data_IF_147819894703
#
_entry.id   IF_147819894703
#
_cell.length_a   1.000
_cell.length_b   1.000
_cell.length_c   1.000
_cell.angle_alpha   90.00
_cell.angle_beta   90.00
_cell.angle_gamma   90.00
#
_symmetry.space_group_name_H-M   'P 1'
#
loop_
_entity.id
_entity.type
_entity.pdbx_description
1 polymer ?
#
# COMPACT_ATOMS: atom_id res chain seq x y z
N UNK A 1 -3.49 -16.93 8.82
CA UNK A 1 -3.79 -15.26 8.75
C UNK A 1 -5.23 -14.94 8.79
N UNK A 2 -5.96 -15.40 8.26
CA UNK A 2 -7.52 -15.21 7.92
C UNK A 2 -8.65 -15.43 9.40
N UNK A 3 -8.19 -16.37 9.95
CA UNK A 3 -8.72 -16.79 11.01
C UNK A 3 -8.30 -15.46 12.23
N UNK A 4 -6.97 -15.34 12.39
CA UNK A 4 -6.59 -14.21 12.89
C UNK A 4 -7.07 -12.62 13.11
N UNK A 5 -7.26 -12.64 11.76
CA UNK A 5 -8.12 -10.93 11.32
C UNK A 5 -9.23 -11.28 11.99
N UNK A 6 -10.18 -12.08 11.70
CA UNK A 6 -11.22 -12.48 12.43
C UNK A 6 -11.37 -12.27 13.75
N UNK A 7 -10.49 -12.82 14.29
CA UNK A 7 -10.23 -12.53 16.29
C UNK A 7 -10.00 -11.34 17.11
N UNK A 8 -9.33 -10.72 15.87
CA UNK A 8 -9.25 -9.28 15.99
C UNK A 8 -10.24 -7.98 15.18
N UNK A 9 -11.80 -8.81 15.10
CA UNK A 9 -12.77 -8.37 14.13
C UNK A 9 -12.23 -7.47 12.71
N UNK A 10 -11.19 -7.85 12.44
CA UNK A 10 -10.89 -7.64 11.31
C UNK A 10 -11.86 -8.36 9.74
N UNK A 11 -11.79 -7.40 8.60
CA UNK A 11 -12.04 -8.56 7.79
C UNK A 11 -11.42 -8.38 6.08
N UNK A 12 -10.19 -8.25 6.52
CA UNK A 12 -9.32 -8.04 5.85
C UNK A 12 -7.75 -7.88 6.23
N UNK A 13 -6.67 -7.85 5.56
CA UNK A 13 -5.19 -8.12 6.40
C UNK A 13 -4.07 -7.75 5.03
N UNK A 14 -3.10 -7.74 5.47
CA UNK A 14 -1.99 -7.60 5.03
C UNK A 14 -1.32 -8.29 5.07
N UNK A 15 0.07 -8.72 4.53
CA UNK A 15 1.06 -9.73 4.39
C UNK A 15 2.04 -9.57 3.48
N UNK A 16 3.37 -10.28 4.11
CA UNK A 16 4.66 -9.99 3.09
C UNK A 16 4.64 -11.47 2.00
N UNK A 17 4.49 -11.55 1.25
CA UNK A 17 4.72 -12.67 0.17
C UNK A 17 6.16 -13.45 0.73
N UNK A 18 6.72 -12.99 1.20
CA UNK A 18 8.31 -13.45 2.02
C UNK A 18 8.60 -12.43 2.69
N UNK A 19 9.86 -12.82 3.03
CA UNK A 19 10.79 -12.27 4.35
C UNK A 19 11.09 -10.53 3.87
N UNK A 20 10.07 -9.96 4.84
CA UNK A 20 10.37 -8.41 4.50
C UNK A 20 11.99 -7.81 4.26
N UNK A 21 12.72 -8.33 5.03
CA UNK A 21 14.19 -7.89 4.80
C UNK A 21 15.34 -8.27 4.53
N UNK A 22 14.62 -10.00 3.70
CA UNK A 22 15.12 -10.65 2.72
C UNK A 22 14.63 -10.88 1.20
N UNK A 23 14.79 -12.14 0.65
CA UNK A 23 14.34 -12.84 -0.25
C UNK A 23 13.46 -13.97 -0.24
N UNK A 24 13.87 -14.55 0.72
CA UNK A 24 13.40 -16.02 0.90
C UNK A 24 11.67 -16.08 0.93
N UNK A 25 11.50 -16.73 0.74
CA UNK A 25 9.74 -16.96 0.42
C UNK A 25 9.32 -18.39 0.32
N UNK A 26 8.38 -18.67 1.50
CA UNK A 26 8.09 -20.22 1.93
C UNK A 26 6.92 -20.50 0.76
N UNK A 27 7.13 -22.03 0.26
CA UNK A 27 6.12 -22.48 -0.46
C UNK A 27 4.51 -22.17 -0.27
N UNK A 28 3.99 -22.54 -1.19
CA UNK A 28 2.12 -22.13 -0.38
C UNK A 28 1.76 -23.67 -0.52
N UNK A 29 0.90 -23.36 0.69
CA UNK A 29 0.46 -24.37 1.00
C UNK A 29 -1.01 -24.45 0.25
N UNK A 30 -1.61 -25.71 -0.43
CA UNK A 30 -2.78 -25.54 -1.57
C UNK A 30 -3.35 -25.82 -0.43
N UNK A 31 -3.79 -26.49 0.21
CA UNK A 31 -4.73 -26.80 1.64
C UNK A 31 -5.20 -25.42 2.31
N UNK A 32 -4.15 -24.94 2.68
CA UNK A 32 -4.14 -23.46 3.60
C UNK A 32 -5.11 -22.44 2.44
N UNK A 33 -4.39 -22.33 1.37
CA UNK A 33 -5.33 -21.45 0.02
C UNK A 33 -6.22 -21.86 -0.20
N UNK A 34 -6.53 -23.16 -0.18
CA UNK A 34 -8.18 -23.43 0.28
C UNK A 34 -9.19 -22.98 1.29
N UNK A 35 -8.39 -23.40 1.93
CA UNK A 35 -9.24 -22.76 3.58
C UNK A 35 -9.66 -21.57 3.66
N UNK A 36 -8.35 -20.37 3.26
CA UNK A 36 -8.39 -19.10 3.58
C UNK A 36 -9.26 -18.74 2.34
N UNK A 37 -9.81 -19.40 0.89
CA UNK A 37 -10.87 -18.67 0.42
C UNK A 37 -12.20 -19.55 0.82
N UNK A 38 -12.11 -20.48 1.20
CA UNK A 38 -13.84 -20.50 1.72
C UNK A 38 -13.91 -19.69 2.92
N UNK A 39 -12.97 -19.71 4.14
CA UNK A 39 -13.42 -18.83 4.84
C UNK A 39 -13.44 -17.27 4.48
N UNK A 40 -12.72 -16.65 3.04
CA UNK A 40 -12.42 -15.35 2.77
C UNK A 40 -14.33 -15.22 2.39
N UNK A 41 -14.87 -16.13 1.69
CA UNK A 41 -16.15 -16.08 0.95
C UNK A 41 -17.37 -15.94 2.07
N UNK A 42 -16.85 -17.03 2.89
CA UNK A 42 -17.96 -17.22 4.14
C UNK A 42 -18.32 -15.99 5.20
N UNK A 43 -17.04 -15.32 5.54
CA UNK A 43 -17.02 -14.05 6.51
C UNK A 43 -16.94 -12.69 5.63
N UNK A 44 -17.24 -12.92 4.44
CA UNK A 44 -17.23 -11.38 3.29
C UNK A 44 -15.64 -10.61 3.74
N UNK A 45 -15.04 -11.00 3.42
CA UNK A 45 -13.46 -10.36 3.27
C UNK A 45 -13.33 -9.18 1.80
N UNK A 46 -12.97 -8.32 2.65
CA UNK A 46 -12.52 -7.61 1.42
C UNK A 46 -10.61 -8.22 0.79
N UNK A 47 -10.38 -7.32 -0.19
CA UNK A 47 -9.41 -7.97 -0.84
C UNK A 47 -7.94 -8.19 -0.32
N UNK A 48 -7.49 -8.67 0.27
CA UNK A 48 -6.57 -8.99 1.17
C UNK A 48 -5.14 -8.10 0.45
N UNK A 49 -4.53 -7.72 0.90
CA UNK A 49 -2.76 -6.71 0.53
C UNK A 49 -1.99 -7.79 0.32
N UNK A 50 -1.03 -8.10 -0.48
CA UNK A 50 0.28 -8.54 -0.21
C UNK A 50 1.29 -7.34 -0.33
N UNK A 51 2.25 -7.05 0.66
CA UNK A 51 3.19 -6.76 0.33
C UNK A 51 5.01 -6.87 -0.01
N UNK A 52 5.03 -5.55 -1.12
CA UNK A 52 6.55 -6.06 -1.30
C UNK A 52 7.76 -5.85 -0.41
N UNK A 53 8.68 -6.85 -0.56
CA UNK A 53 9.76 -6.45 0.69
C UNK A 53 10.44 -4.96 0.44
N UNK A 54 10.59 -4.64 1.86
CA UNK A 54 11.29 -3.12 1.61
C UNK A 54 12.65 -3.02 1.02
N UNK A 55 13.63 -4.26 0.54
CA UNK A 55 14.31 -4.01 0.20
C UNK A 55 14.91 -3.86 -1.18
N UNK A 56 13.73 -4.00 -1.67
CA UNK A 56 12.84 -3.71 -3.24
C UNK A 56 13.67 -2.29 -3.70
N UNK A 57 14.21 -1.98 -4.52
CA UNK A 57 14.35 -0.70 -5.48
C UNK A 57 14.54 -0.44 -7.01
N UNK A 58 13.32 -1.05 -7.79
CA UNK A 58 12.87 -0.80 -9.07
C UNK A 58 13.82 0.35 -9.61
N UNK A 59 13.85 1.79 -8.90
CA UNK A 59 14.58 2.89 -9.23
C UNK A 59 15.94 2.94 -9.02
N UNK A 60 16.74 1.98 -8.59
CA UNK A 60 17.90 1.88 -8.20
C UNK A 60 18.91 2.60 -9.41
N UNK A 61 20.54 2.82 -9.15
CA UNK A 61 20.76 3.25 -10.30
C UNK A 61 21.67 1.72 -10.65
N UNK A 62 22.10 0.90 -9.92
CA UNK A 62 23.00 -0.06 -10.09
C UNK A 62 22.21 -0.92 -11.19
N UNK A 63 22.38 -1.23 -11.97
CA UNK A 63 21.53 -2.60 -12.35
C UNK A 63 21.14 -3.66 -11.87
N UNK A 64 21.82 -4.40 -11.00
CA UNK A 64 21.89 -5.63 -10.55
C UNK A 64 20.61 -5.51 -9.27
N UNK A 65 20.58 -4.36 -8.40
CA UNK A 65 19.43 -3.96 -7.67
C UNK A 65 18.36 -4.13 -8.16
N UNK A 66 18.23 -3.00 -9.61
CA UNK A 66 16.69 -3.67 -10.32
C UNK A 66 16.59 -4.85 -10.89
N UNK A 67 17.30 -5.51 -11.42
CA UNK A 67 17.61 -7.14 -11.55
C UNK A 67 16.68 -7.93 -10.09
N UNK A 68 17.42 -7.91 -9.94
CA UNK A 68 16.86 -8.52 -8.37
C UNK A 68 15.62 -7.93 -7.78
N UNK A 69 15.40 -6.15 -7.96
CA UNK A 69 13.58 -6.23 -7.73
C UNK A 69 12.82 -6.88 -8.80
N UNK A 70 13.19 -6.89 -10.23
CA UNK A 70 12.28 -7.64 -11.41
C UNK A 70 11.93 -8.63 -10.65
N UNK A 71 13.17 -10.29 -10.23
CA UNK A 71 12.74 -11.66 -10.13
C UNK A 71 12.14 -11.54 -9.01
N UNK A 72 12.06 -10.42 -7.81
CA UNK A 72 11.47 -10.71 -6.95
C UNK A 72 9.71 -10.37 -7.18
N UNK A 73 9.69 -8.90 -7.83
CA UNK A 73 8.21 -8.51 -8.38
C UNK A 73 7.63 -9.82 -9.02
N UNK A 74 8.05 -10.44 -10.29
CA UNK A 74 8.11 -11.37 -11.23
C UNK A 74 7.30 -12.90 -10.12
N UNK A 75 8.27 -13.05 -9.57
CA UNK A 75 7.97 -14.36 -8.56
C UNK A 75 6.90 -13.85 -7.40
N UNK A 76 6.76 -12.80 -6.77
CA UNK A 76 5.78 -12.49 -5.83
C UNK A 76 4.40 -12.17 -7.04
N UNK A 77 4.46 -12.19 -8.35
CA UNK A 77 3.11 -11.65 -8.72
C UNK A 77 2.34 -13.31 -9.46
N UNK A 78 3.53 -13.83 -10.00
CA UNK A 78 3.44 -15.20 -10.30
C UNK A 78 2.92 -16.49 -9.24
N UNK A 79 3.57 -15.69 -7.60
CA UNK A 79 2.78 -16.53 -6.21
C UNK A 79 1.53 -16.32 -6.02
N UNK A 80 0.92 -14.85 -6.39
CA UNK A 80 -0.57 -14.39 -6.55
C UNK A 80 -1.36 -14.63 -6.99
N UNK A 81 -1.23 -15.54 -8.30
CA UNK A 81 -2.14 -16.32 -8.84
C UNK A 81 -3.06 -17.25 -8.39
N UNK A 82 -2.35 -17.45 -7.05
CA UNK A 82 -3.09 -18.50 -6.12
C UNK A 82 -4.55 -18.27 -5.36
N UNK A 83 -4.20 -16.82 -5.59
CA UNK A 83 -4.95 -15.94 -4.88
C UNK A 83 -5.84 -15.09 -5.61
N UNK A 84 -6.24 -15.42 -6.80
CA UNK A 84 -6.82 -14.35 -7.72
C UNK A 84 -7.58 -13.21 -7.20
N UNK A 85 -7.52 -11.85 -7.85
CA UNK A 85 -8.17 -11.13 -7.68
C UNK A 85 -8.16 -9.75 -6.49
N UNK A 86 -6.74 -10.42 -5.72
CA UNK A 86 -6.16 -9.67 -5.18
C UNK A 86 -5.20 -8.50 -4.92
N UNK A 87 -4.73 -7.75 -4.29
CA UNK A 87 -3.50 -6.46 -4.32
C UNK A 87 -2.03 -7.07 -3.89
N UNK A 88 -1.29 -6.54 -4.71
CA UNK A 88 -0.05 -6.51 -4.34
C UNK A 88 0.70 -5.28 -3.84
N UNK A 89 1.07 -4.81 -2.95
CA UNK A 89 1.43 -3.07 -2.81
C UNK A 89 3.13 -3.40 -3.28
N UNK A 90 3.82 -1.87 -3.16
CA UNK A 90 4.86 -2.31 -3.14
C UNK A 90 5.60 0.07 -3.33
N UNK A 91 6.57 -0.45 -2.13
CA UNK A 91 6.92 0.96 -2.69
C UNK A 91 7.77 1.39 -3.97
N UNK A 92 7.52 2.41 -4.82
CA UNK A 92 7.78 2.66 -6.09
C UNK A 92 9.34 2.61 -5.95
N UNK A 93 10.21 2.98 -4.66
CA UNK A 93 11.59 3.16 -4.40
C UNK A 93 12.18 4.28 -5.00
N UNK A 94 13.64 4.36 -4.84
CA UNK A 94 14.42 5.50 -4.50
C UNK A 94 15.29 5.70 -6.13
N UNK A 95 15.62 7.30 -6.34
CA UNK A 95 16.09 7.33 -7.40
C UNK A 95 18.05 7.48 -7.12
N UNK A 96 18.29 7.52 -6.01
CA UNK A 96 19.82 7.43 -5.38
C UNK A 96 20.54 8.34 -6.30
N UNK A 97 20.23 9.98 -6.31
CA UNK A 97 21.03 10.54 -7.08
C UNK A 97 20.94 10.14 -8.49
N UNK A 98 19.97 10.21 -9.55
CA UNK A 98 20.23 9.86 -10.70
C UNK A 98 18.79 10.94 -11.10
N UNK A 99 18.03 11.08 -10.13
CA UNK A 99 17.15 12.66 -10.30
C UNK A 99 15.46 11.62 -10.76
N UNK A 100 14.25 12.37 -10.37
CA UNK A 100 13.14 11.73 -10.02
C UNK A 100 12.79 11.42 -11.87
N UNK A 101 13.18 12.01 -12.99
CA UNK A 101 12.96 11.53 -13.96
C UNK A 101 13.36 10.50 -14.32
N UNK A 102 14.27 9.90 -14.25
CA UNK A 102 15.21 8.77 -14.61
C UNK A 102 14.47 7.39 -13.41
N UNK A 103 14.57 7.99 -12.70
CA UNK A 103 14.13 6.72 -11.52
C UNK A 103 12.38 6.33 -12.01
N UNK A 104 11.66 7.11 -12.42
CA UNK A 104 10.29 7.31 -12.83
C UNK A 104 10.09 6.18 -14.14
N UNK A 105 11.61 6.36 -14.88
CA UNK A 105 11.38 5.75 -15.79
C UNK A 105 12.08 3.78 -15.68
N UNK A 106 13.04 3.93 -15.14
CA UNK A 106 13.13 2.72 -14.29
C UNK A 106 12.23 1.97 -13.48
N UNK A 107 11.62 2.95 -12.90
CA UNK A 107 10.03 2.07 -12.12
C UNK A 107 9.28 1.47 -13.43
N UNK A 108 8.90 2.14 -14.20
CA UNK A 108 8.16 1.54 -15.18
C UNK A 108 8.90 1.05 -16.42
N UNK A 109 9.75 0.65 -16.55
CA UNK A 109 10.68 -0.34 -17.18
C UNK A 109 10.52 -1.72 -16.24
N UNK A 110 10.45 -1.80 -15.11
CA UNK A 110 10.52 -3.16 -14.38
C UNK A 110 9.16 -3.34 -14.23
N UNK A 111 8.18 -2.27 -14.17
CA UNK A 111 6.74 -2.97 -14.28
C UNK A 111 6.04 -3.38 -15.52
N UNK A 112 6.75 -2.76 -16.90
CA UNK A 112 6.77 -3.11 -17.86
C UNK A 112 7.11 -4.45 -18.29
N UNK A 113 8.32 -5.37 -17.62
CA UNK A 113 9.26 -6.52 -17.58
C UNK A 113 8.60 -7.18 -16.81
N UNK A 114 7.60 -6.97 -15.65
CA UNK A 114 6.37 -8.08 -15.25
C UNK A 114 5.47 -8.29 -14.81
N UNK A 115 4.54 -6.97 -15.24
CA UNK A 115 3.42 -7.11 -15.27
C UNK A 115 2.86 -7.98 -16.89
N UNK A 116 2.24 -8.70 -16.90
CA UNK A 116 1.17 -9.30 -18.10
C UNK A 116 -0.31 -9.10 -18.45
N UNK A 117 -0.53 -9.08 -19.52
CA UNK A 117 -1.60 -9.01 -20.12
C UNK A 117 -2.78 -9.20 -19.29
N UNK A 118 -2.50 -10.85 -18.65
CA UNK A 118 -3.92 -11.60 -18.28
C UNK A 118 -3.65 -11.78 -16.23
N UNK A 119 -2.62 -10.93 -15.47
CA UNK A 119 -2.57 -10.44 -14.31
C UNK A 119 -3.78 -10.11 -13.78
N UNK A 120 -4.10 -11.52 -12.87
CA UNK A 120 -5.52 -11.75 -12.05
C UNK A 120 -5.28 -10.27 -10.40
N UNK A 121 -4.23 -9.66 -10.53
CA UNK A 121 -3.18 -9.21 -9.25
C UNK A 121 -3.09 -7.77 -9.34
N UNK A 122 -4.01 -6.83 -9.04
CA UNK A 122 -3.71 -5.80 -9.15
C UNK A 122 -2.58 -4.81 -8.22
N UNK A 123 -1.84 -4.33 -9.16
CA UNK A 123 -0.52 -3.92 -8.77
C UNK A 123 -0.85 -2.45 -8.16
N UNK A 124 -0.45 -2.43 -6.90
CA UNK A 124 -0.31 -0.56 -6.25
C UNK A 124 0.59 0.11 -5.93
N UNK A 125 1.08 1.06 -6.23
CA UNK A 125 2.04 2.13 -5.73
C UNK A 125 1.81 2.68 -4.92
N UNK A 126 2.44 2.81 -3.85
CA UNK A 126 2.14 3.40 -2.43
C UNK A 126 2.80 4.73 -2.02
N UNK A 127 1.83 5.96 -1.76
CA UNK A 127 1.85 7.35 -1.55
C UNK A 127 3.50 6.88 -0.28
N UNK A 128 4.40 7.53 -0.88
CA UNK A 128 5.30 7.85 -0.14
C UNK A 128 5.91 9.22 0.67
N UNK A 129 6.59 8.71 1.63
CA UNK A 129 6.73 10.30 2.96
C UNK A 129 7.58 11.25 1.86
N UNK A 130 8.61 11.20 0.90
CA UNK A 130 9.73 12.10 0.08
C UNK A 130 10.89 12.08 0.78
N UNK A 131 10.96 11.18 2.17
CA UNK A 131 12.70 10.63 2.65
C UNK A 131 13.49 10.52 1.71
N UNK A 132 14.28 11.29 1.74
CA UNK A 132 15.63 11.33 0.77
C UNK A 132 15.46 11.21 -0.71
N UNK A 133 15.16 10.66 -1.30
CA UNK A 133 15.42 10.45 -3.08
C UNK A 133 13.74 9.36 -3.17
N UNK A 134 13.14 9.14 -2.15
CA UNK A 134 12.20 8.62 -2.66
C UNK A 134 11.24 8.89 -3.83
N UNK A 135 10.68 8.10 -4.42
CA UNK A 135 9.53 8.62 -5.97
C UNK A 135 8.38 8.27 -4.85
N UNK A 136 7.26 8.85 -5.63
CA UNK A 136 5.71 8.77 -4.76
C UNK A 136 5.68 9.44 -4.35
N UNK A 137 6.55 10.49 -3.67
CA UNK A 137 5.67 11.28 -2.93
C UNK A 137 5.09 12.51 -3.41
N UNK A 138 4.53 12.91 -4.44
CA UNK A 138 3.47 13.74 -5.20
C UNK A 138 2.82 12.48 -5.86
N UNK A 139 1.91 12.82 -6.28
CA UNK A 139 0.49 12.04 -6.77
C UNK A 139 1.39 12.49 -8.79
N UNK A 140 1.60 13.71 -8.76
CA UNK A 140 2.10 13.68 -10.25
C UNK A 140 3.93 12.56 -11.19
N UNK A 141 4.01 12.31 -9.65
CA UNK A 141 4.92 11.19 -9.84
C UNK A 141 4.44 9.86 -9.49
N UNK A 142 3.83 9.77 -8.96
CA UNK A 142 2.60 8.33 -9.42
C UNK A 142 2.18 8.39 -10.94
N UNK A 143 1.28 8.81 -11.04
CA UNK A 143 0.72 9.54 -12.33
C UNK A 143 1.83 9.41 -13.45
N UNK A 144 2.90 9.96 -13.59
CA UNK A 144 3.81 9.52 -14.32
C UNK A 144 4.85 7.98 -14.59
N UNK A 145 4.12 7.56 -13.16
CA UNK A 145 5.24 6.16 -13.67
C UNK A 145 3.69 5.10 -14.46
N UNK A 146 2.41 5.52 -13.72
CA UNK A 146 1.31 4.70 -14.26
C UNK A 146 1.52 5.13 -15.59
N UNK A 147 1.29 6.20 -16.45
CA UNK A 147 1.28 6.59 -17.94
C UNK A 147 2.35 5.29 -18.82
N UNK A 148 3.57 5.40 -18.23
CA UNK A 148 4.65 4.48 -18.80
C UNK A 148 4.61 3.10 -18.52
N UNK A 149 3.14 2.78 -17.86
CA UNK A 149 3.02 0.98 -17.97
C UNK A 149 2.41 0.74 -19.09
N UNK A 150 2.61 -0.29 -19.86
CA UNK A 150 1.92 -0.53 -20.89
C UNK A 150 0.56 -1.18 -20.46
N UNK A 151 0.50 -2.05 -19.18
CA UNK A 151 -0.87 -2.62 -18.98
C UNK A 151 -1.13 -1.52 -18.06
N UNK A 152 -1.31 -0.41 -17.63
CA UNK A 152 -2.17 0.78 -16.63
C UNK A 152 -2.81 0.41 -15.71
N UNK A 153 -3.94 -0.33 -16.63
CA UNK A 153 -5.12 -0.53 -16.07
C UNK A 153 -4.94 -1.91 -14.84
N UNK A 154 -3.94 -2.28 -14.81
CA UNK A 154 -3.83 -3.17 -13.56
C UNK A 154 -2.98 -2.43 -12.47
N UNK A 155 -2.95 -0.98 -12.79
CA UNK A 155 -2.22 -0.47 -11.65
C UNK A 155 -3.02 0.32 -11.23
N UNK A 156 -2.81 0.63 -9.87
CA UNK A 156 -3.59 0.97 -8.87
C UNK A 156 -2.46 2.06 -7.48
N UNK A 157 -3.24 2.71 -7.23
CA UNK A 157 -2.32 3.33 -5.93
C UNK A 157 -2.85 2.78 -4.59
N UNK A 158 -1.82 2.54 -3.49
CA UNK A 158 -1.72 2.46 -1.71
C UNK A 158 -2.38 4.28 -1.20
N UNK A 159 -3.24 4.57 -0.72
CA UNK A 159 -2.46 5.73 0.18
C UNK A 159 -1.83 5.13 1.32
N UNK A 160 -0.92 5.86 1.93
CA UNK A 160 -0.47 5.89 3.70
C UNK A 160 -0.88 6.86 4.24
N UNK A 161 -1.59 7.12 4.79
CA UNK A 161 -1.81 8.26 5.69
C UNK A 161 -0.90 9.33 6.50
N UNK A 162 0.13 8.36 6.82
CA UNK A 162 1.30 8.71 7.42
C UNK A 162 2.28 9.31 6.79
N UNK A 163 2.22 8.48 5.34
CA UNK A 163 2.77 8.93 3.98
C UNK A 163 2.61 10.36 3.40
N UNK A 164 1.28 10.78 2.88
CA UNK A 164 0.59 11.92 2.50
C UNK A 164 0.48 12.61 4.07
N UNK A 165 0.83 12.75 4.76
CA UNK A 165 0.87 13.59 5.89
C UNK A 165 2.22 14.50 6.00
N UNK A 166 3.36 13.53 6.08
CA UNK A 166 4.90 13.39 5.52
C UNK A 166 5.12 14.36 4.52
N UNK A 167 4.46 13.76 3.04
CA UNK A 167 4.97 14.66 2.19
C UNK A 167 4.58 16.12 2.10
N UNK A 168 3.55 16.16 2.90
CA UNK A 168 3.08 17.82 2.98
C UNK A 168 1.65 18.12 2.60
N UNK A 169 0.85 16.62 2.38
CA UNK A 169 -0.86 16.38 2.07
C UNK A 169 -1.69 16.74 3.19
N UNK A 170 -2.14 17.95 3.50
CA UNK A 170 -2.81 18.11 4.92
C UNK A 170 -4.25 17.40 4.53
N UNK A 171 -4.07 16.29 5.10
CA UNK A 171 -5.12 14.97 5.35
C UNK A 171 -5.81 15.37 6.76
N UNK A 172 -5.29 16.34 7.76
CA UNK A 172 -6.13 16.57 8.61
C UNK A 172 -6.98 17.98 8.76
N UNK A 173 -6.73 18.86 7.68
CA UNK A 173 -7.41 20.10 8.01
C UNK A 173 -8.05 20.21 6.27
N UNK A 174 -7.25 19.36 5.55
CA UNK A 174 -7.74 19.55 3.85
C UNK A 174 -8.01 18.28 3.32
N UNK A 175 -8.85 17.76 3.96
CA UNK A 175 -8.74 16.11 3.50
C UNK A 175 -9.86 15.88 1.92
N UNK A 176 -10.74 16.84 1.62
CA UNK A 176 -11.79 17.11 0.42
C UNK A 176 -10.36 17.70 -0.83
N UNK A 177 -9.34 19.07 -0.27
CA UNK A 177 -9.09 19.22 -1.23
C UNK A 177 -7.87 17.96 -1.65
N UNK A 178 -6.98 17.34 -0.49
CA UNK A 178 -6.51 15.97 -0.85
C UNK A 178 -7.07 15.38 -1.92
N UNK A 179 -8.40 15.27 -1.87
CA UNK A 179 -8.98 13.99 -2.66
C UNK A 179 -9.37 14.30 -3.96
N UNK A 180 -9.75 15.94 -3.85
CA UNK A 180 -9.96 16.35 -5.20
C UNK A 180 -8.70 16.49 -6.03
N UNK A 181 -7.82 16.60 -5.58
CA UNK A 181 -5.85 17.02 -6.30
C UNK A 181 -5.71 15.83 -6.70
N UNK A 182 -5.77 14.91 -5.75
CA UNK A 182 -5.35 13.42 -6.51
C UNK A 182 -6.75 12.41 -7.57
N UNK A 183 -8.26 13.06 -6.79
CA UNK A 183 -8.93 12.25 -8.53
C UNK A 183 -8.38 13.20 -10.32
N UNK A 184 -7.97 14.73 -9.67
CA UNK A 184 -7.56 15.28 -10.86
C UNK A 184 -6.60 14.70 -11.37
N UNK A 185 -5.74 14.51 -10.53
CA UNK A 185 -4.12 14.14 -10.84
C UNK A 185 -3.85 12.93 -11.47
N UNK A 186 -4.93 11.88 -10.67
CA UNK A 186 -4.64 10.36 -10.64
C UNK A 186 -6.02 9.55 -11.48
N UNK A 187 -6.83 9.88 -10.46
CA UNK A 187 -8.42 9.38 -10.97
C UNK A 187 -8.68 8.64 -9.37
N UNK A 188 -9.42 8.87 -8.94
CA UNK A 188 -10.18 8.20 -7.73
C UNK A 188 -10.55 6.50 -8.36
N UNK A 189 -10.41 6.24 -9.47
CA UNK A 189 -10.95 4.79 -9.99
C UNK A 189 -9.61 4.07 -9.54
N UNK A 190 -8.07 4.79 -9.39
CA UNK A 190 -7.12 3.98 -9.15
C UNK A 190 -6.90 3.75 -7.78
N UNK A 191 -7.31 4.35 -6.85
CA UNK A 191 -7.08 4.27 -5.54
C UNK A 191 -8.05 3.61 -4.91
N UNK A 192 -7.53 2.21 -4.37
CA UNK A 192 -7.84 0.93 -4.36
C UNK A 192 -7.70 0.11 -2.58
N UNK A 193 -6.52 1.28 -2.44
CA UNK A 193 -6.37 0.47 -0.73
C UNK A 193 -5.90 2.00 0.23
N UNK A 194 -6.10 1.56 0.98
CA UNK A 194 -5.17 2.72 2.38
C UNK A 194 -4.58 2.05 3.20
N UNK A 195 -3.34 2.38 3.57
CA UNK A 195 -2.74 1.86 4.89
C UNK A 195 -3.37 3.33 5.75
N UNK A 196 -3.96 2.95 7.13
CA UNK A 196 -4.46 4.06 7.65
C UNK A 196 -3.27 4.00 8.83
N UNK A 197 -2.65 4.68 8.67
CA UNK A 197 -1.55 5.19 9.74
C UNK A 197 -1.60 6.36 10.88
N UNK A 198 -1.38 6.46 11.90
CA UNK A 198 -1.30 8.15 12.45
C UNK A 198 0.25 8.52 12.36
N UNK A 199 0.57 9.53 12.22
CA UNK A 199 2.33 9.45 12.33
C UNK A 199 2.90 10.57 13.42
N UNK A 200 4.12 9.61 13.67
CA UNK A 200 4.84 10.29 15.02
C UNK A 200 5.81 11.74 14.77
N UNK A 201 5.39 12.43 13.35
CA UNK A 201 6.22 12.88 12.70
C UNK A 201 5.46 14.30 12.68
N UNK A 202 6.03 15.78 12.42
CA UNK A 202 4.85 16.73 12.19
C UNK A 202 4.52 16.51 10.48
N UNK A 203 3.92 17.33 10.51
CA UNK A 203 3.24 18.25 8.54
C UNK A 203 4.59 18.08 8.03
N UNK A 204 4.51 17.87 6.92
CA UNK A 204 5.58 17.97 6.04
C UNK A 204 7.25 17.71 6.95
N UNK A 205 7.15 16.57 7.10
CA UNK A 205 8.53 16.62 7.76
C UNK A 205 9.37 15.59 7.06
N UNK A 206 9.11 14.92 6.25
CA UNK A 206 10.06 14.65 4.93
C UNK A 206 10.39 13.23 5.62
N UNK A 207 9.08 12.39 6.74
CA UNK A 207 9.81 11.09 7.57
C UNK A 207 8.77 10.38 7.39
N UNK A 208 9.37 8.89 7.54
CA UNK A 208 8.56 7.59 7.57
C UNK A 208 8.54 7.27 9.23
N UNK A 209 7.27 7.14 9.63
CA UNK A 209 7.22 6.88 11.19
C UNK A 209 6.02 7.21 11.26
N UNK A 210 5.35 5.65 11.91
CA UNK A 210 3.87 5.41 11.80
C UNK A 210 3.77 5.65 13.34
N UNK A 211 2.63 5.97 13.88
CA UNK A 211 2.02 5.82 15.34
C UNK A 211 1.06 5.06 15.66
N UNK A 212 0.82 4.87 16.60
CA UNK A 212 -0.67 4.48 16.65
C UNK A 212 -1.61 5.48 16.62
N UNK A 213 -2.75 5.19 16.43
CA UNK A 213 -4.17 5.12 16.17
C UNK A 213 -4.28 6.56 17.19
N UNK A 214 -4.11 8.05 17.45
CA UNK A 214 -4.59 8.24 18.43
C UNK A 214 -3.76 9.50 18.66
N UNK A 215 -2.39 8.60 18.57
CA UNK A 215 -1.08 9.00 19.42
C UNK A 215 0.18 9.43 19.07
N UNK A 216 -0.19 10.21 16.92
CA UNK A 216 0.61 10.99 16.40
C UNK A 216 0.00 12.36 16.02
N UNK A 217 0.44 12.90 15.41
CA UNK A 217 0.78 13.97 15.09
C UNK A 217 -0.76 14.55 13.80
N UNK A 218 -1.12 13.34 13.23
CA UNK A 218 -2.91 13.18 12.50
C UNK A 218 -4.06 13.45 13.18
N UNK A 219 -3.74 12.13 14.19
CA UNK A 219 -4.33 12.00 15.50
C UNK A 219 -6.22 11.14 15.08
N UNK A 220 -6.76 11.10 16.12
CA UNK A 220 -7.88 9.90 15.88
C UNK A 220 -8.45 10.52 14.92
N UNK A 221 -9.24 12.11 15.22
CA UNK A 221 -10.65 12.69 14.33
C UNK A 221 -10.16 12.74 13.08
N UNK A 222 -9.27 13.07 12.99
CA UNK A 222 -8.86 13.19 11.64
C UNK A 222 -8.73 11.82 10.44
N UNK A 223 -8.56 10.68 11.17
CA UNK A 223 -8.12 9.48 10.57
C UNK A 223 -9.96 9.06 10.47
N UNK A 224 -10.32 8.97 11.69
CA UNK A 224 -12.30 9.03 11.46
C UNK A 224 -12.99 9.76 10.44
N UNK A 225 -12.27 11.04 9.72
CA UNK A 225 -12.39 11.60 8.77
C UNK A 225 -12.48 11.06 7.29
N UNK A 226 -10.75 10.27 7.10
CA UNK A 226 -10.72 10.07 6.39
C UNK A 226 -11.42 8.11 5.72
N UNK A 227 -11.74 7.89 7.35
CA UNK A 227 -12.62 6.18 7.15
C UNK A 227 -14.10 6.66 6.71
N UNK A 228 -14.84 8.04 7.09
CA UNK A 228 -15.74 7.79 6.60
C UNK A 228 -16.28 8.95 5.81
N UNK A 229 -15.29 9.75 4.91
CA UNK A 229 -15.11 10.63 3.84
C UNK A 229 -15.73 9.36 2.36
N UNK A 230 -17.03 9.85 1.51
CA UNK A 230 -17.69 9.18 1.06
C UNK A 230 -16.81 8.56 -0.17
N UNK A 231 -15.52 9.71 -0.76
CA UNK A 231 -14.68 8.89 -1.73
C UNK A 231 -14.14 7.64 -1.38
N UNK A 232 -13.61 7.40 0.21
CA UNK A 232 -12.90 6.64 0.41
C UNK A 232 -13.68 5.20 1.27
N UNK A 233 -14.43 5.60 1.92
CA UNK A 233 -15.04 5.09 2.93
C UNK A 233 -15.75 3.04 1.97
N UNK A 234 -15.31 3.07 1.10
CA UNK A 234 -15.57 1.58 0.80
C UNK A 234 -14.60 1.09 0.42
N UNK A 235 -13.11 1.53 0.28
CA UNK A 235 -11.98 1.04 0.25
C UNK A 235 -11.58 0.02 1.57
N UNK A 236 -10.61 -0.72 1.27
CA UNK A 236 -10.18 -1.06 1.97
C UNK A 236 -9.04 -0.91 2.89
N UNK A 237 -9.31 -0.59 4.16
CA UNK A 237 -8.42 0.05 4.96
C UNK A 237 -7.15 -0.78 5.90
N UNK A 238 -5.88 -0.61 5.93
CA UNK A 238 -5.27 -1.32 6.92
C UNK A 238 -4.52 -0.99 7.55
N UNK A 239 -3.69 -1.66 9.25
CA UNK A 239 -3.18 -0.77 9.90
C UNK A 239 -1.49 -1.32 10.08
N UNK A 240 -0.69 -0.79 9.84
CA UNK A 240 0.38 -0.93 9.76
C UNK A 240 1.49 -0.17 11.23
N UNK A 241 0.32 0.59 12.41
CA UNK A 241 0.68 0.87 13.48
C UNK A 241 2.01 0.15 14.34
N UNK A 242 2.28 0.52 15.00
CA UNK A 242 3.31 -0.11 15.97
C UNK A 242 2.90 -0.52 17.11
N UNK A 243 2.81 -1.77 17.12
CA UNK A 243 2.18 -2.78 18.29
C UNK A 243 3.08 -3.37 18.97
N UNK A 244 3.03 -3.56 20.13
CA UNK A 244 4.13 -4.80 20.95
C UNK A 244 3.62 -6.27 20.41
N UNK A 245 2.05 -6.49 20.53
CA UNK A 245 1.43 -7.44 20.47
C UNK A 245 0.21 -8.05 19.43
N UNK A 246 0.19 -8.57 18.44
CA UNK A 246 -0.79 -8.65 17.67
C UNK A 246 -2.34 -8.43 18.26
N UNK A 247 -2.34 -8.31 19.08
CA UNK A 247 -4.06 -8.00 19.79
C UNK A 247 -4.21 -6.33 19.82
N UNK A 248 -2.84 -5.75 19.96
CA UNK A 248 -3.24 -4.53 19.82
C UNK A 248 -4.22 -3.34 18.76
N UNK A 249 -4.00 -4.74 17.81
CA UNK A 249 -5.07 -4.42 16.25
C UNK A 249 -6.22 -4.10 16.77
N UNK A 250 -6.59 -5.23 17.64
CA UNK A 250 -8.02 -5.39 18.14
C UNK A 250 -8.76 -4.48 18.69
N UNK A 251 -7.82 -3.04 19.27
CA UNK A 251 -8.27 -1.98 19.90
C UNK A 251 -9.11 -0.67 18.88
N UNK A 252 -7.48 -1.17 18.11
CA UNK A 252 -7.80 -0.33 16.74
C UNK A 252 -8.77 -0.30 15.71
N UNK A 253 -9.01 -1.33 15.27
CA UNK A 253 -9.88 -1.61 14.55
C UNK A 253 -10.99 -1.82 15.35
N UNK A 254 -11.61 -2.40 16.62
CA UNK A 254 -12.60 -1.64 17.60
C UNK A 254 -13.02 -0.75 16.81
N UNK A 255 -12.55 0.45 17.79
CA UNK A 255 -12.19 1.94 17.93
C UNK A 255 -13.03 2.48 16.44
N UNK A 256 -12.08 1.76 15.21
CA UNK A 256 -12.42 2.83 14.21
C UNK A 256 -13.93 2.05 13.71
N UNK A 257 -14.23 0.90 13.91
CA UNK A 257 -15.31 0.36 13.26
C UNK A 257 -16.64 1.11 14.39
N UNK A 258 -16.58 1.66 15.35
CA UNK A 258 -17.45 2.26 16.47
C UNK A 258 -17.59 3.77 15.71
N UNK A 259 -16.71 4.23 14.97
CA UNK A 259 -16.49 5.73 14.41
C UNK A 259 -16.64 5.22 13.09
N UNK A 260 -16.94 4.61 12.40
CA UNK A 260 -17.48 3.94 10.73
C UNK A 260 -19.20 4.32 10.77
N UNK A 261 -19.19 5.10 9.89
CA UNK A 261 -20.67 5.68 9.62
C UNK A 261 -21.11 4.81 8.04
N UNK A 262 -22.29 4.36 8.12
CA UNK A 262 -22.41 3.41 6.81
C UNK A 262 -23.26 4.31 6.08
#
# INVERSE_FOLDING_TARGET
MGQVALSLSGNTFQFFTRNPRGSQAKAWDRKDIAAYTHLAQTNHFAHILAHAPYTLNPAAAQKETREFAEIILRDDLHRMTLIPGNMYNLHPGSHVGQGIKAGITLIANVLNRVITPNLSTTVLLETMSGKGSEIGSTFEELQAVIERVSYSDTIGVCWDTCHLFAAGYDIVNRLDDVVADFDKIVGLSRLKAVHLNDSLMPFSSHKDRHAAIGKGYIGQAALERVINHPALKHLPFYLETPQDHISGYAREIQMLRAAYRK
#
